data_IF_340348854248
#
_entry.id   IF_340348854248
#
_cell.length_a   1.000
_cell.length_b   1.000
_cell.length_c   1.000
_cell.angle_alpha   90.00
_cell.angle_beta   90.00
_cell.angle_gamma   90.00
#
_symmetry.space_group_name_H-M   'P 1'
#
loop_
_entity.id
_entity.type
_entity.pdbx_description
1 polymer ?
#
# COMPACT_ATOMS: atom_id res chain seq x y z
N UNK A 1 -68.91 -9.41 -17.55
CA UNK A 1 -67.29 -8.96 -18.01
C UNK A 1 -66.40 -10.44 -17.75
N UNK A 2 -66.39 -10.62 -18.99
CA UNK A 2 -65.09 -11.46 -19.04
C UNK A 2 -63.73 -11.31 -19.24
N UNK A 3 -62.87 -11.86 -18.68
CA UNK A 3 -61.47 -12.24 -18.46
C UNK A 3 -60.96 -11.75 -20.42
N UNK A 4 -59.84 -11.49 -20.55
CA UNK A 4 -58.23 -12.13 -20.65
C UNK A 4 -57.26 -10.89 -21.26
N UNK A 5 -56.34 -11.22 -21.11
CA UNK A 5 -54.96 -11.17 -22.04
C UNK A 5 -54.70 -9.85 -22.59
N UNK A 6 -53.15 -9.10 -22.14
CA UNK A 6 -52.14 -9.55 -23.36
C UNK A 6 -51.05 -8.24 -23.21
N UNK A 7 -49.77 -8.72 -22.67
CA UNK A 7 -49.05 -7.56 -23.43
C UNK A 7 -48.43 -6.37 -23.44
N UNK A 8 -47.91 -6.15 -22.69
CA UNK A 8 -46.85 -5.23 -23.00
C UNK A 8 -45.80 -5.65 -21.94
N UNK A 9 -44.31 -6.89 -22.40
CA UNK A 9 -42.93 -6.63 -21.56
C UNK A 9 -42.07 -5.75 -22.15
N UNK A 10 -41.36 -5.07 -20.97
CA UNK A 10 -40.35 -4.88 -21.09
C UNK A 10 -39.66 -4.93 -20.42
N UNK A 11 -38.90 -5.94 -20.35
CA UNK A 11 -37.11 -6.38 -19.56
C UNK A 11 -36.48 -4.92 -19.33
N UNK A 12 -36.33 -5.12 -17.92
CA UNK A 12 -34.96 -3.83 -17.17
C UNK A 12 -34.67 -5.04 -16.44
N UNK A 13 -34.14 -6.49 -16.54
CA UNK A 13 -33.40 -7.13 -15.38
C UNK A 13 -32.53 -6.19 -14.66
N UNK A 14 -31.99 -6.51 -13.51
CA UNK A 14 -31.45 -6.57 -12.37
C UNK A 14 -29.96 -6.48 -12.66
N UNK A 15 -29.59 -5.05 -12.77
CA UNK A 15 -28.27 -4.77 -12.30
C UNK A 15 -27.88 -5.20 -11.06
N UNK A 16 -27.84 -5.96 -10.65
CA UNK A 16 -26.84 -6.90 -9.47
C UNK A 16 -25.95 -5.77 -9.84
N UNK A 17 -25.71 -4.87 -8.22
CA UNK A 17 -24.31 -4.19 -8.29
C UNK A 17 -23.75 -5.66 -7.32
N UNK A 18 -22.85 -6.35 -7.95
CA UNK A 18 -22.08 -7.36 -7.57
C UNK A 18 -21.60 -8.43 -8.90
N UNK A 19 -20.41 -7.03 -9.03
CA UNK A 19 -19.60 -8.02 -9.82
C UNK A 19 -18.41 -7.79 -8.72
N UNK A 20 -17.66 -8.72 -8.14
CA UNK A 20 -16.64 -8.96 -7.17
C UNK A 20 -15.66 -8.35 -8.37
N UNK A 21 -15.31 -7.44 -7.36
CA UNK A 21 -13.96 -6.31 -7.57
C UNK A 21 -13.18 -7.81 -6.56
N UNK A 22 -12.50 -8.43 -7.42
CA UNK A 22 -11.36 -9.52 -6.64
C UNK A 22 -10.27 -8.27 -6.49
N UNK A 23 -9.75 -8.35 -5.10
CA UNK A 23 -8.72 -7.66 -4.45
C UNK A 23 -8.23 -6.49 -5.35
N UNK A 24 -8.44 -5.02 -5.93
CA UNK A 24 -7.90 -4.03 -6.82
C UNK A 24 -6.44 -3.69 -6.06
N UNK A 25 -5.37 -4.27 -6.46
CA UNK A 25 -4.58 -3.75 -6.07
C UNK A 25 -3.94 -2.82 -6.25
N UNK A 26 -3.92 -2.09 -5.16
CA UNK A 26 -3.36 -0.59 -4.48
C UNK A 26 -2.09 -0.03 -5.36
N UNK A 27 -2.20 0.99 -6.04
CA UNK A 27 -0.80 1.57 -6.25
C UNK A 27 -0.07 2.63 -5.52
N UNK A 28 1.03 1.82 -5.20
CA UNK A 28 2.23 2.81 -4.93
C UNK A 28 2.79 3.98 -5.14
N UNK A 29 2.74 4.80 -4.79
CA UNK A 29 3.17 6.34 -4.65
C UNK A 29 4.07 6.49 -3.63
N UNK A 30 5.44 7.17 -4.23
CA UNK A 30 6.45 7.62 -3.60
C UNK A 30 6.69 9.05 -3.26
N UNK A 31 5.74 9.59 -2.01
CA UNK A 31 6.59 11.00 -2.33
C UNK A 31 7.97 11.58 -2.37
N UNK A 32 8.11 12.39 -2.46
CA UNK A 32 10.01 12.98 -2.51
C UNK A 32 10.62 12.73 -1.44
N UNK A 33 10.05 13.21 -0.11
CA UNK A 33 10.81 12.72 0.43
C UNK A 33 10.98 11.11 1.06
N UNK A 34 10.44 10.33 0.89
CA UNK A 34 10.18 8.53 0.96
C UNK A 34 11.61 8.21 0.20
N UNK A 35 11.93 9.22 -1.45
CA UNK A 35 12.72 8.73 -2.33
C UNK A 35 13.91 9.20 -1.85
N UNK A 36 14.13 10.53 -1.33
CA UNK A 36 15.00 11.47 -0.46
C UNK A 36 15.81 10.30 0.55
N UNK A 37 14.93 9.94 1.36
CA UNK A 37 15.13 9.03 2.58
C UNK A 37 15.75 7.33 1.73
N UNK A 38 15.24 6.99 0.93
CA UNK A 38 15.70 5.74 0.86
C UNK A 38 17.12 5.65 -0.04
N UNK A 39 17.06 7.12 -0.91
CA UNK A 39 18.50 7.32 -1.13
C UNK A 39 19.87 7.82 -0.24
N UNK A 40 19.15 8.59 0.91
CA UNK A 40 20.46 8.38 1.94
C UNK A 40 20.54 7.07 2.43
N UNK A 41 19.65 6.50 2.66
CA UNK A 41 19.82 5.07 3.04
C UNK A 41 20.73 3.95 2.56
N UNK A 42 20.58 4.26 1.39
CA UNK A 42 21.54 3.47 0.29
C UNK A 42 22.77 4.09 0.56
N UNK A 43 23.11 5.20 0.31
CA UNK A 43 24.12 5.77 0.95
C UNK A 43 25.16 5.85 1.76
N UNK A 44 24.51 5.57 3.02
CA UNK A 44 25.23 5.78 4.49
C UNK A 44 25.25 3.88 4.58
N UNK A 45 24.66 2.88 3.88
CA UNK A 45 24.58 1.91 4.11
C UNK A 45 25.94 1.05 3.00
N UNK A 46 26.06 1.86 2.14
CA UNK A 46 26.92 1.52 0.89
C UNK A 46 28.54 1.64 1.72
N UNK A 47 28.56 2.62 2.83
CA UNK A 47 30.15 3.00 2.90
C UNK A 47 30.62 1.78 3.87
N UNK A 48 29.48 1.11 4.78
CA UNK A 48 29.44 0.49 5.85
C UNK A 48 29.47 -1.27 5.58
N UNK A 49 28.76 -1.90 4.76
CA UNK A 49 28.26 -2.85 3.95
C UNK A 49 27.52 -2.69 2.35
N UNK A 50 28.30 -2.92 1.45
CA UNK A 50 27.65 -2.95 -0.05
C UNK A 50 26.35 -4.22 0.31
N UNK A 51 26.85 -4.81 0.47
CA UNK A 51 25.87 -6.05 0.86
C UNK A 51 24.57 -6.35 1.73
N UNK A 52 24.71 -5.17 2.93
CA UNK A 52 23.58 -5.17 4.03
C UNK A 52 23.03 -3.73 2.87
N UNK A 53 23.68 -2.58 2.05
CA UNK A 53 22.89 -2.04 1.42
C UNK A 53 21.98 -2.52 0.46
N UNK A 54 22.18 -3.53 -0.43
CA UNK A 54 21.32 -4.04 -1.40
C UNK A 54 20.31 -5.17 -1.01
N UNK A 55 20.46 -6.16 0.42
CA UNK A 55 19.50 -6.57 0.80
C UNK A 55 18.27 -5.84 1.57
N UNK A 56 19.15 -4.40 2.53
CA UNK A 56 17.90 -3.65 2.90
C UNK A 56 16.88 -2.76 1.96
N UNK A 57 17.59 -2.45 0.94
CA UNK A 57 16.83 -1.66 -0.32
C UNK A 57 16.06 -2.94 -0.65
N UNK A 58 16.15 -4.39 -1.46
CA UNK A 58 15.31 -5.00 -2.25
C UNK A 58 13.86 -5.41 -0.88
N UNK A 59 14.33 -5.19 0.30
CA UNK A 59 13.35 -5.74 1.44
C UNK A 59 12.82 -5.16 1.70
N UNK A 60 13.12 -3.61 1.57
CA UNK A 60 11.67 -2.29 1.52
C UNK A 60 11.50 -2.22 0.27
N UNK A 61 11.53 -2.74 -1.01
CA UNK A 61 10.96 -2.72 -2.03
C UNK A 61 10.17 -3.84 -2.16
N UNK A 62 10.00 -5.31 -1.79
CA UNK A 62 9.05 -6.22 -1.74
C UNK A 62 7.96 -5.72 -0.81
N UNK A 63 8.75 -5.08 0.45
CA UNK A 63 7.63 -4.75 1.68
C UNK A 63 6.95 -3.36 0.91
N UNK A 64 7.36 -2.71 -0.06
CA UNK A 64 5.75 -1.95 -0.48
C UNK A 64 5.49 -2.64 -1.68
N UNK A 65 5.60 -3.47 -2.21
CA UNK A 65 4.81 -3.97 -3.27
C UNK A 65 3.98 -4.82 -2.33
N UNK A 66 4.06 -5.61 -1.52
CA UNK A 66 2.99 -6.00 -0.48
C UNK A 66 2.23 -5.06 0.10
N UNK A 67 2.29 -3.68 -0.20
CA UNK A 67 1.37 -2.86 0.28
C UNK A 67 0.44 -2.94 -0.39
N UNK A 68 0.16 -3.01 -1.79
CA UNK A 68 -0.74 -3.33 -3.10
C UNK A 68 -1.77 -3.99 -2.92
N UNK A 69 -1.24 -5.25 -2.25
CA UNK A 69 -2.17 -6.34 -2.07
C UNK A 69 -2.66 -6.05 -0.77
N UNK A 70 -1.75 -5.77 0.72
CA UNK A 70 -2.18 -5.94 1.62
C UNK A 70 -1.91 -4.04 2.25
N UNK A 71 -2.65 -3.68 2.05
CA UNK A 71 -2.62 -2.03 2.38
C UNK A 71 -2.94 -1.74 3.82
N UNK A 72 -3.54 -2.55 4.51
CA UNK A 72 -4.04 -2.26 5.73
C UNK A 72 -3.59 -3.17 7.05
N UNK A 73 -2.49 -3.80 6.71
CA UNK A 73 -1.93 -4.55 7.58
C UNK A 73 -0.75 -3.86 8.77
N UNK A 74 -0.60 -2.36 8.31
CA UNK A 74 0.37 -1.53 9.10
C UNK A 74 -0.76 -0.88 10.28
N UNK A 75 0.11 -0.53 11.24
CA UNK A 75 -0.57 -0.17 12.39
C UNK A 75 -1.10 0.92 12.38
N UNK A 76 -2.34 1.94 12.76
CA UNK A 76 -2.64 2.94 12.89
C UNK A 76 -1.61 4.16 14.21
N UNK A 77 -1.22 5.02 13.50
CA UNK A 77 -0.64 6.30 14.52
C UNK A 77 -1.27 7.34 14.73
N UNK A 78 -1.88 8.04 13.70
CA UNK A 78 -2.45 9.43 13.80
C UNK A 78 -3.30 10.07 12.71
N UNK A 79 -4.23 10.64 12.53
CA UNK A 79 -4.50 11.29 10.98
C UNK A 79 -4.68 10.39 9.58
N UNK A 80 -5.33 9.19 9.97
CA UNK A 80 -5.40 8.01 9.03
C UNK A 80 -4.22 7.82 8.22
N UNK A 81 -2.72 7.74 9.31
CA UNK A 81 -0.99 7.78 9.19
C UNK A 81 -1.32 6.39 9.30
N UNK A 82 -0.60 5.26 8.42
CA UNK A 82 -0.55 3.87 8.86
C UNK A 82 1.16 4.34 8.80
N UNK A 83 1.87 2.71 9.66
CA UNK A 83 3.17 2.67 9.81
C UNK A 83 3.41 0.86 9.63
N UNK A 84 4.16 0.59 8.98
CA UNK A 84 4.79 -0.53 8.43
C UNK A 84 5.96 -0.78 8.52
N UNK A 85 6.41 -1.91 9.70
CA UNK A 85 7.57 -2.15 10.60
C UNK A 85 8.26 -3.02 9.63
N UNK A 86 9.29 -3.04 8.98
CA UNK A 86 10.43 -3.56 8.17
C UNK A 86 11.17 -4.38 8.89
N UNK A 87 11.42 -5.76 9.51
CA UNK A 87 12.34 -6.03 10.22
C UNK A 87 13.75 -5.88 9.17
N UNK A 88 15.53 -5.36 9.94
CA UNK A 88 16.30 -5.64 9.11
C UNK A 88 17.34 -6.65 10.41
N UNK A 89 17.65 -7.96 10.56
CA UNK A 89 18.54 -7.64 12.09
C UNK A 89 17.90 -7.87 12.80
N UNK A 90 18.94 -6.53 14.12
CA UNK A 90 18.50 -6.78 15.30
C UNK A 90 17.29 -5.25 15.04
N UNK A 91 17.62 -4.69 14.04
CA UNK A 91 16.63 -3.50 13.91
C UNK A 91 15.59 -3.73 12.78
N UNK A 92 15.04 -2.24 12.21
CA UNK A 92 13.81 -2.00 11.77
C UNK A 92 14.19 -0.88 10.60
N UNK A 93 13.30 -0.91 9.12
CA UNK A 93 13.21 -0.03 9.04
C UNK A 93 11.61 0.52 8.90
N UNK A 94 11.33 1.58 8.69
CA UNK A 94 9.40 1.88 9.14
C UNK A 94 9.31 2.62 7.67
N UNK A 95 8.38 2.10 7.39
CA UNK A 95 7.37 2.92 5.86
C UNK A 95 6.13 3.39 6.64
N UNK A 96 6.09 4.48 6.77
CA UNK A 96 4.65 5.80 6.84
C UNK A 96 3.78 5.65 5.98
N UNK A 97 2.53 5.59 5.60
CA UNK A 97 2.39 5.51 4.62
C UNK A 97 0.41 6.00 4.87
N UNK A 98 -0.21 6.07 4.07
CA UNK A 98 -1.70 6.31 3.93
C UNK A 98 -2.53 5.92 3.04
N UNK A 99 -3.58 5.07 2.90
CA UNK A 99 -4.49 4.97 1.77
C UNK A 99 -5.34 6.06 1.74
N UNK A 100 -5.62 6.15 0.24
CA UNK A 100 -6.39 7.34 -0.10
C UNK A 100 -6.58 7.32 -1.39
N UNK A 101 -8.08 7.30 -1.69
CA UNK A 101 -8.69 6.44 -2.98
C UNK A 101 -8.30 4.97 -3.43
N UNK A 102 -7.84 5.09 -4.23
CA UNK A 102 -6.91 3.82 -5.07
C UNK A 102 -5.33 3.39 -5.17
N UNK A 103 -4.94 4.43 -4.00
CA UNK A 103 -3.43 4.56 -3.78
C UNK A 103 -3.05 4.56 -2.30
N UNK A 104 -1.76 3.90 -2.05
CA UNK A 104 -0.92 3.75 -1.26
C UNK A 104 0.21 5.09 -1.20
N UNK A 105 -0.16 5.90 -0.54
CA UNK A 105 1.18 6.66 -0.80
C UNK A 105 1.74 6.93 0.59
N UNK A 106 3.53 6.35 0.18
CA UNK A 106 4.52 6.60 1.01
C UNK A 106 4.78 7.83 1.32
N UNK A 107 4.54 8.22 2.57
CA UNK A 107 5.42 9.61 3.09
C UNK A 107 6.50 9.31 3.38
N UNK A 108 7.42 8.93 4.46
CA UNK A 108 8.51 8.82 4.68
C UNK A 108 9.09 7.40 4.99
N UNK A 109 10.31 7.21 4.42
CA UNK A 109 10.96 5.91 5.20
C UNK A 109 12.25 5.87 5.74
N UNK A 110 11.93 5.40 7.25
CA UNK A 110 13.60 5.72 8.32
C UNK A 110 14.01 4.32 8.91
N UNK A 111 15.52 4.35 9.29
CA UNK A 111 15.43 3.53 10.44
C UNK A 111 14.20 3.68 11.85
N UNK A 112 14.22 2.81 12.74
CA UNK A 112 12.96 2.71 13.39
C UNK A 112 14.35 3.09 14.67
N UNK A 113 15.37 3.62 14.90
CA UNK A 113 15.62 4.14 15.83
C UNK A 113 16.30 5.63 15.35
N UNK A 114 15.61 6.16 14.20
CA UNK A 114 15.95 7.52 13.98
C UNK A 114 15.27 8.20 15.11
N UNK A 115 15.75 9.36 16.25
CA UNK A 115 14.90 10.16 16.69
C UNK A 115 14.53 11.22 15.84
N UNK A 116 13.06 11.84 15.95
CA UNK A 116 12.09 12.76 15.19
C UNK A 116 12.04 13.86 15.23
#
# INVERSE_FOLDING_TARGET
MGRDSGLDEHVGQARAHTAAQGPQALKVVLYRRAVLDLLRLETWLIDKSPTASKKAIALIESSLDSLTEMPQRGYNVAGGIKQLRVPFGKRSYVIRYRIWRDEVQVLRIFHGLEDR
#
